data_IF_141074468035
#
_entry.id   IF_141074468035
#
_cell.length_a   1.000
_cell.length_b   1.000
_cell.length_c   1.000
_cell.angle_alpha   90.00
_cell.angle_beta   90.00
_cell.angle_gamma   90.00
#
_symmetry.space_group_name_H-M   'P 1'
#
loop_
_entity.id
_entity.type
_entity.pdbx_description
1 polymer ?
#
# COMPACT_ATOMS: atom_id res chain seq x y z
N UNK A 1 19.01 20.55 -5.36
CA UNK A 1 18.54 21.64 -5.77
C UNK A 1 17.46 22.14 -4.52
N UNK A 2 17.63 23.19 -3.75
CA UNK A 2 16.54 24.16 -2.91
C UNK A 2 15.84 24.44 -3.23
N UNK A 3 14.72 24.57 -3.71
CA UNK A 3 13.99 25.42 -3.99
C UNK A 3 12.84 25.73 -2.90
N UNK A 4 13.30 27.29 -2.24
CA UNK A 4 12.61 28.16 -1.42
C UNK A 4 11.28 28.74 -2.24
N UNK A 5 11.36 29.57 -3.31
CA UNK A 5 9.91 30.25 -4.19
C UNK A 5 10.37 29.85 -5.35
N UNK A 6 9.68 29.96 -6.46
CA UNK A 6 9.55 29.62 -7.94
C UNK A 6 10.46 30.46 -8.18
N UNK A 7 11.84 30.48 -8.51
CA UNK A 7 12.48 31.35 -9.74
C UNK A 7 12.36 30.90 -11.05
N UNK A 8 11.63 32.64 -11.57
CA UNK A 8 11.27 32.44 -12.61
C UNK A 8 12.16 32.43 -14.12
N UNK A 9 13.44 32.65 -13.72
CA UNK A 9 14.55 32.89 -14.40
C UNK A 9 15.13 31.15 -15.03
N UNK A 10 15.33 29.99 -13.82
CA UNK A 10 15.10 29.09 -13.70
C UNK A 10 14.10 28.06 -14.37
N UNK A 11 12.72 28.62 -14.27
CA UNK A 11 11.81 27.73 -15.24
C UNK A 11 11.74 28.32 -16.40
N UNK A 12 12.33 29.54 -16.82
CA UNK A 12 12.16 30.53 -18.67
C UNK A 12 13.67 29.36 -18.94
N UNK A 13 14.54 28.86 -18.52
CA UNK A 13 15.73 28.07 -18.81
C UNK A 13 14.56 26.95 -19.39
N UNK A 14 14.23 26.52 -17.98
CA UNK A 14 13.86 25.34 -18.27
C UNK A 14 12.56 24.72 -19.35
N UNK A 15 11.59 25.61 -19.43
CA UNK A 15 10.90 26.03 -20.74
C UNK A 15 11.61 26.02 -22.38
N UNK A 16 12.85 25.80 -22.40
CA UNK A 16 13.71 25.90 -23.73
C UNK A 16 14.16 24.55 -23.93
N UNK A 17 14.03 23.60 -22.91
CA UNK A 17 14.57 21.98 -23.00
C UNK A 17 13.36 21.46 -23.83
N UNK A 18 13.94 20.00 -23.92
CA UNK A 18 12.88 18.89 -24.89
C UNK A 18 12.29 18.91 -23.94
N UNK A 19 10.40 18.55 -24.63
CA UNK A 19 9.61 18.32 -23.18
C UNK A 19 9.76 16.61 -22.78
N UNK A 20 10.31 15.85 -23.50
CA UNK A 20 10.52 14.83 -22.85
C UNK A 20 11.09 15.18 -21.25
N UNK A 21 12.19 16.15 -21.55
CA UNK A 21 13.26 16.55 -20.50
C UNK A 21 12.55 17.59 -19.01
N UNK A 22 11.70 18.67 -19.49
CA UNK A 22 11.05 18.74 -19.08
C UNK A 22 9.75 18.12 -18.18
N UNK A 23 9.04 17.70 -18.56
CA UNK A 23 8.60 16.41 -18.01
C UNK A 23 9.57 15.81 -16.73
N UNK A 24 10.49 15.16 -17.40
CA UNK A 24 11.43 14.46 -16.05
C UNK A 24 11.79 15.33 -14.96
N UNK A 25 11.81 16.41 -15.45
CA UNK A 25 12.61 17.71 -14.55
C UNK A 25 11.26 17.94 -13.27
N UNK A 26 10.14 18.41 -13.92
CA UNK A 26 9.09 18.23 -13.15
C UNK A 26 8.72 17.56 -12.87
N UNK A 27 9.05 15.81 -12.40
CA UNK A 27 8.36 15.12 -12.05
C UNK A 27 9.37 14.75 -10.55
N UNK A 28 10.56 15.19 -10.60
CA UNK A 28 11.21 14.98 -9.29
C UNK A 28 11.28 16.56 -8.82
N UNK A 29 10.04 17.72 -8.94
CA UNK A 29 9.92 18.34 -7.88
C UNK A 29 9.04 17.91 -6.81
N UNK A 30 9.33 18.61 -5.59
CA UNK A 30 8.29 18.59 -4.49
C UNK A 30 6.84 19.01 -4.87
N UNK A 31 5.96 18.10 -4.41
CA UNK A 31 4.43 18.11 -5.24
C UNK A 31 4.01 19.46 -4.53
N UNK A 32 4.26 20.04 -3.51
CA UNK A 32 4.02 21.31 -3.02
C UNK A 32 4.59 22.51 -4.39
N UNK A 33 5.27 22.69 -4.78
CA UNK A 33 5.37 23.88 -5.53
C UNK A 33 4.53 23.71 -6.75
N UNK A 34 4.68 22.44 -7.32
CA UNK A 34 3.71 22.42 -8.57
C UNK A 34 2.12 23.38 -8.87
N UNK A 35 1.45 23.71 -7.97
CA UNK A 35 0.24 24.45 -8.44
C UNK A 35 1.15 26.28 -8.49
N UNK A 36 2.25 26.69 -8.31
CA UNK A 36 2.82 27.82 -8.59
C UNK A 36 3.16 27.92 -10.03
N UNK A 37 4.10 26.49 -10.58
CA UNK A 37 4.36 26.38 -11.79
C UNK A 37 2.92 26.44 -12.94
N UNK A 38 2.26 26.09 -12.17
CA UNK A 38 0.95 26.17 -13.17
C UNK A 38 0.86 27.52 -13.86
N UNK A 39 1.07 29.12 -13.35
CA UNK A 39 0.72 30.10 -13.63
C UNK A 39 2.24 29.94 -14.94
N UNK A 40 3.08 29.44 -15.44
CA UNK A 40 3.98 29.47 -15.94
C UNK A 40 3.71 28.70 -17.55
N UNK A 41 3.16 29.62 -18.45
CA UNK A 41 2.72 29.23 -19.39
C UNK A 41 3.33 28.30 -20.53
N UNK A 42 4.94 28.19 -20.63
CA UNK A 42 5.88 27.39 -21.49
C UNK A 42 5.94 25.93 -21.02
N UNK A 43 5.28 25.92 -19.81
CA UNK A 43 5.69 24.61 -19.19
C UNK A 43 4.35 23.86 -18.67
N UNK A 44 3.41 24.77 -18.81
CA UNK A 44 1.87 24.51 -17.64
C UNK A 44 1.34 23.42 -18.07
N UNK A 45 1.49 23.11 -19.60
CA UNK A 45 0.67 21.42 -19.47
C UNK A 45 1.76 20.23 -18.91
N UNK A 46 3.07 20.26 -18.86
CA UNK A 46 3.76 19.06 -18.53
C UNK A 46 3.59 19.50 -16.77
N UNK A 47 3.41 20.20 -16.20
CA UNK A 47 3.05 20.55 -14.74
C UNK A 47 1.93 20.16 -14.12
N UNK A 48 0.41 20.56 -15.37
CA UNK A 48 -0.85 20.01 -15.14
C UNK A 48 -0.57 18.35 -15.28
N UNK A 49 0.26 17.55 -16.41
CA UNK A 49 -0.09 16.42 -16.41
C UNK A 49 0.92 15.72 -15.34
N UNK A 50 1.93 16.27 -14.94
CA UNK A 50 2.35 15.89 -13.50
C UNK A 50 1.82 15.92 -12.58
N UNK A 51 0.97 16.86 -12.19
CA UNK A 51 0.20 16.91 -11.14
C UNK A 51 -1.23 15.88 -11.19
N UNK A 52 -1.55 16.02 -12.37
CA UNK A 52 -2.83 14.76 -12.77
C UNK A 52 -2.53 13.42 -12.67
N UNK A 53 -1.19 13.10 -12.92
CA UNK A 53 -0.83 11.62 -13.20
C UNK A 53 -0.83 10.70 -11.57
N UNK A 54 -0.69 11.57 -10.84
CA UNK A 54 -0.84 10.67 -9.38
C UNK A 54 -0.93 11.49 -8.07
N UNK A 55 -2.54 10.98 -7.99
CA UNK A 55 -3.14 11.85 -7.14
C UNK A 55 -3.86 11.09 -5.93
N UNK A 56 -3.97 12.21 -5.05
CA UNK A 56 -4.78 11.28 -3.59
C UNK A 56 -5.84 12.64 -3.24
N UNK A 57 -6.98 12.00 -3.71
CA UNK A 57 -8.39 13.01 -3.55
C UNK A 57 -8.33 12.67 -2.50
N UNK A 58 -8.82 13.93 -1.67
CA UNK A 58 -9.41 14.51 -0.46
C UNK A 58 -10.05 15.59 0.02
N UNK A 59 -10.78 15.53 0.81
CA UNK A 59 -11.65 16.66 1.62
C UNK A 59 -10.44 17.78 1.89
N UNK A 60 -9.69 17.50 2.70
CA UNK A 60 -8.40 18.38 3.32
C UNK A 60 -7.38 18.65 2.13
N UNK A 61 -7.04 19.76 2.08
CA UNK A 61 -5.47 19.43 1.59
C UNK A 61 -4.53 20.68 2.54
N UNK A 62 -3.50 19.86 2.75
CA UNK A 62 -2.37 20.70 3.33
C UNK A 62 -1.41 20.60 2.30
N UNK A 63 -0.70 21.50 1.86
CA UNK A 63 0.41 21.99 1.68
C UNK A 63 1.87 22.96 2.33
N UNK A 64 2.92 22.31 2.25
CA UNK A 64 4.11 22.56 2.88
C UNK A 64 4.37 23.89 2.44
N UNK A 65 4.61 25.30 2.89
CA UNK A 65 5.15 26.08 2.57
C UNK A 65 6.66 25.89 2.39
N UNK A 66 7.83 26.57 1.31
CA UNK A 66 8.83 26.38 1.51
C UNK A 66 9.50 26.68 3.14
N UNK A 67 10.16 26.32 3.65
CA UNK A 67 10.70 26.82 4.42
C UNK A 67 12.10 27.33 4.34
N UNK A 68 12.13 28.72 5.26
CA UNK A 68 13.11 30.16 4.27
C UNK A 68 14.38 29.61 5.36
N UNK A 69 14.55 28.86 6.13
CA UNK A 69 15.84 28.19 6.84
C UNK A 69 16.66 27.85 5.18
N UNK A 70 17.98 28.24 5.58
CA UNK A 70 18.50 27.72 4.81
C UNK A 70 18.85 26.58 4.31
N UNK A 71 18.76 26.25 2.80
CA UNK A 71 19.11 24.74 2.38
C UNK A 71 17.92 23.63 2.66
N UNK A 72 16.75 24.14 3.34
CA UNK A 72 15.38 23.67 3.80
C UNK A 72 14.36 23.40 2.47
N UNK A 73 13.94 24.39 2.32
CA UNK A 73 12.85 24.78 0.86
C UNK A 73 11.81 23.80 1.25
N UNK A 74 11.31 22.83 0.12
CA UNK A 74 10.72 22.10 0.47
C UNK A 74 11.03 20.78 0.92
N UNK A 75 12.26 20.07 1.08
CA UNK A 75 12.82 18.92 1.50
C UNK A 75 12.38 18.17 2.42
N UNK A 76 10.98 19.09 3.51
CA UNK A 76 10.63 18.31 4.44
C UNK A 76 9.00 18.26 4.05
N UNK A 77 8.61 18.87 2.98
CA UNK A 77 7.41 18.64 2.07
C UNK A 77 7.30 17.26 2.18
N UNK A 78 6.18 16.27 3.11
CA UNK A 78 5.93 15.14 3.14
C UNK A 78 4.50 14.63 2.23
N UNK A 79 4.47 14.82 0.62
CA UNK A 79 3.74 14.94 -0.13
C UNK A 79 4.00 14.10 -1.18
N UNK A 80 4.69 12.66 -0.54
CA UNK A 80 4.05 11.52 -1.46
C UNK A 80 3.38 11.52 -2.47
N UNK A 81 2.01 12.18 -2.66
CA UNK A 81 1.22 12.05 -3.92
C UNK A 81 0.52 13.39 -3.29
N UNK A 82 0.02 13.94 -4.97
CA UNK A 82 -0.29 14.93 -4.97
C UNK A 82 -2.32 15.29 -4.28
N UNK A 83 -2.18 16.14 -3.42
CA UNK A 83 -3.24 16.34 -2.58
C UNK A 83 -4.20 17.13 -3.88
N UNK A 84 -5.60 17.18 -3.96
CA UNK A 84 -6.53 17.09 -4.76
C UNK A 84 -7.65 17.01 -4.32
N UNK A 85 -9.22 18.20 -4.52
CA UNK A 85 -10.35 18.15 -4.09
C UNK A 85 -10.78 17.46 -5.47
N UNK A 86 -11.92 17.02 -5.18
CA UNK A 86 -12.61 15.74 -6.57
C UNK A 86 -13.00 17.41 -7.50
N UNK A 87 -13.77 18.02 -6.67
CA UNK A 87 -14.32 18.74 -8.06
C UNK A 87 -13.14 19.86 -8.52
N UNK A 88 -11.54 19.78 -8.01
CA UNK A 88 -10.62 20.64 -8.79
C UNK A 88 -9.84 19.79 -9.81
N UNK A 89 -9.86 18.22 -9.53
CA UNK A 89 -9.47 17.24 -10.16
C UNK A 89 -10.81 16.85 -11.46
N UNK A 90 -11.75 17.26 -11.35
CA UNK A 90 -12.80 17.14 -12.33
C UNK A 90 -12.24 18.76 -13.78
N UNK A 91 -12.00 19.34 -13.24
CA UNK A 91 -11.42 20.53 -13.90
C UNK A 91 -10.39 20.37 -14.63
N UNK A 92 -9.34 19.75 -13.66
CA UNK A 92 -8.21 19.54 -14.44
C UNK A 92 -8.29 18.75 -15.65
N UNK A 93 -8.80 17.52 -15.08
CA UNK A 93 -9.19 16.66 -16.47
C UNK A 93 -9.49 17.48 -17.35
N UNK A 94 -11.02 17.75 -17.47
CA UNK A 94 -11.37 18.29 -18.28
C UNK A 94 -10.99 19.73 -19.28
N UNK A 95 -10.20 20.43 -18.69
CA UNK A 95 -9.34 21.41 -19.27
C UNK A 95 -7.86 20.59 -20.14
N UNK A 96 -7.42 19.59 -19.25
CA UNK A 96 -6.04 19.33 -19.96
C UNK A 96 -5.85 17.68 -20.93
N UNK A 97 -7.09 17.44 -20.35
CA UNK A 97 -7.07 15.57 -20.82
C UNK A 97 -6.46 14.83 -20.60
N UNK A 98 -6.21 14.77 -19.35
CA UNK A 98 -5.62 13.96 -18.49
C UNK A 98 -5.63 12.88 -17.59
N UNK A 99 -6.43 12.03 -17.49
CA UNK A 99 -7.07 10.73 -16.55
C UNK A 99 -5.58 10.67 -15.76
N UNK A 100 -5.33 10.89 -14.36
CA UNK A 100 -4.65 10.31 -13.65
C UNK A 100 -4.24 8.29 -13.79
N UNK A 101 -3.01 8.33 -13.96
CA UNK A 101 -2.00 7.12 -13.91
C UNK A 101 -2.23 6.51 -12.38
N UNK A 102 -2.19 7.07 -11.36
CA UNK A 102 -2.64 6.49 -10.12
C UNK A 102 -3.27 7.56 -9.51
N UNK A 103 -4.75 6.93 -9.05
CA UNK A 103 -5.72 7.36 -7.91
C UNK A 103 -5.50 7.00 -6.28
N UNK A 104 -5.74 7.73 -5.59
CA UNK A 104 -5.81 7.44 -4.38
C UNK A 104 -6.55 7.71 -3.79
N UNK A 105 -7.84 6.80 -3.00
CA UNK A 105 -8.76 7.66 -1.96
C UNK A 105 -8.56 7.25 -0.61
N UNK A 106 -8.87 8.01 0.04
CA UNK A 106 -8.48 7.83 1.87
C UNK A 106 -9.54 8.20 1.95
N UNK A 107 -10.45 7.43 2.79
CA UNK A 107 -11.96 7.57 3.43
C UNK A 107 -13.38 7.00 2.49
N UNK A 108 -14.05 6.66 3.41
CA UNK A 108 -15.64 6.02 2.54
C UNK A 108 -16.33 6.94 1.88
N UNK A 109 -16.09 8.37 2.28
CA UNK A 109 -16.89 9.69 1.84
C UNK A 109 -15.87 9.64 0.38
N UNK A 110 -15.14 9.77 0.72
CA UNK A 110 -13.95 10.24 -0.82
C UNK A 110 -14.71 9.28 -2.12
N UNK A 111 -14.57 7.99 -1.66
CA UNK A 111 -15.00 6.93 -2.51
C UNK A 111 -16.46 6.97 -3.27
N UNK A 112 -17.11 7.50 -1.66
CA UNK A 112 -19.08 7.39 -2.24
C UNK A 112 -18.85 8.64 -3.33
N UNK A 113 -18.20 9.60 -2.81
CA UNK A 113 -18.27 10.72 -3.95
C UNK A 113 -18.09 10.84 -5.46
N UNK A 114 -16.42 10.13 -5.13
CA UNK A 114 -16.01 9.48 -6.53
C UNK A 114 -16.89 9.15 -7.51
N UNK A 115 -17.45 8.02 -6.89
CA UNK A 115 -18.91 6.85 -7.64
C UNK A 115 -19.68 7.74 -8.07
N UNK A 116 -20.63 8.19 -7.22
CA UNK A 116 -21.69 8.74 -7.50
C UNK A 116 -21.75 10.52 -7.84
N UNK A 117 -20.63 11.10 -8.30
CA UNK A 117 -20.07 12.09 -9.20
C UNK A 117 -19.55 12.39 -10.33
N UNK A 118 -18.52 11.36 -10.27
CA UNK A 118 -17.35 10.75 -11.73
C UNK A 118 -16.70 9.53 -11.87
N UNK A 119 -18.16 8.49 -11.58
CA UNK A 119 -17.64 7.03 -11.90
C UNK A 119 -16.56 6.77 -12.83
N UNK A 120 -16.64 7.73 -13.87
CA UNK A 120 -15.59 7.46 -15.40
C UNK A 120 -14.12 7.46 -15.38
N UNK A 121 -14.00 8.11 -14.21
CA UNK A 121 -12.53 8.18 -13.64
C UNK A 121 -12.34 7.18 -12.85
N UNK A 122 -12.96 6.28 -12.16
CA UNK A 122 -12.70 4.42 -12.00
C UNK A 122 -12.09 3.91 -13.35
N UNK A 123 -12.53 4.27 -14.50
CA UNK A 123 -12.71 3.30 -15.71
C UNK A 123 -11.25 3.51 -16.45
N UNK A 124 -11.04 4.75 -16.36
CA UNK A 124 -9.89 5.78 -17.74
C UNK A 124 -8.87 5.54 -16.40
N UNK A 125 -8.55 5.34 -14.86
CA UNK A 125 -6.65 5.57 -14.01
C UNK A 125 -6.67 4.35 -14.29
N UNK A 126 -5.50 4.41 -14.56
CA UNK A 126 -4.67 2.62 -14.66
C UNK A 126 -4.67 2.02 -13.31
N UNK A 127 -4.41 2.67 -12.39
CA UNK A 127 -3.85 2.19 -11.14
C UNK A 127 -4.63 2.87 -9.45
N UNK A 128 -5.87 1.97 -9.00
CA UNK A 128 -6.53 2.60 -8.03
C UNK A 128 -6.23 1.96 -6.82
N UNK A 129 -5.67 2.98 -5.43
CA UNK A 129 -5.50 2.52 -4.12
C UNK A 129 -6.62 3.48 -3.42
N UNK A 130 -6.61 2.14 -2.51
CA UNK A 130 -8.22 2.44 -1.20
C UNK A 130 -7.65 2.37 -0.07
N UNK A 131 -7.56 3.26 1.21
CA UNK A 131 -7.74 3.57 2.81
C UNK A 131 -9.01 3.31 3.31
N UNK A 132 -9.29 2.52 3.65
CA UNK A 132 -10.74 2.79 4.45
C UNK A 132 -10.59 2.69 6.23
N UNK A 133 -10.48 3.31 7.12
CA UNK A 133 -10.60 3.55 8.16
C UNK A 133 -11.81 3.41 8.88
N UNK A 134 -12.03 3.00 10.19
CA UNK A 134 -13.30 2.74 11.10
C UNK A 134 -14.31 2.54 10.70
N UNK A 135 -14.42 1.79 9.92
CA UNK A 135 -15.81 1.17 9.42
C UNK A 135 -16.80 0.02 9.80
N UNK A 136 -17.55 0.11 10.69
CA UNK A 136 -18.41 -1.41 11.51
C UNK A 136 -19.53 -1.19 11.10
N UNK A 137 -20.16 -2.28 11.59
CA UNK A 137 -22.19 -2.58 11.59
C UNK A 137 -22.49 -2.26 10.43
N UNK A 138 -23.35 -1.47 10.37
CA UNK A 138 -23.80 -1.36 8.63
C UNK A 138 -23.55 -0.50 7.91
N UNK A 139 -22.40 0.37 8.42
CA UNK A 139 -21.69 0.94 7.30
C UNK A 139 -20.74 0.30 6.45
N UNK A 140 -19.98 -0.72 7.14
CA UNK A 140 -19.20 -2.06 6.76
C UNK A 140 -20.19 -2.57 5.61
N UNK A 141 -20.97 -3.03 6.20
CA UNK A 141 -22.35 -4.05 5.35
C UNK A 141 -22.59 -3.18 4.14
N UNK A 142 -22.90 -1.72 4.03
CA UNK A 142 -23.25 -0.78 2.99
C UNK A 142 -21.95 -0.48 1.94
N UNK A 143 -20.95 -0.67 2.52
CA UNK A 143 -19.74 -0.86 1.68
C UNK A 143 -18.85 -1.87 0.93
N UNK A 144 -19.30 -3.25 1.53
CA UNK A 144 -19.14 -4.18 1.10
C UNK A 144 -20.19 -4.56 -0.23
N UNK A 145 -21.49 -4.12 0.34
CA UNK A 145 -22.32 -4.14 -1.24
C UNK A 145 -22.10 -3.25 -1.95
N UNK A 146 -21.95 -2.26 -1.63
CA UNK A 146 -21.16 -1.07 -3.02
C UNK A 146 -20.09 -1.86 -3.64
N UNK A 147 -19.06 -2.71 -3.38
CA UNK A 147 -17.38 -3.29 -3.44
C UNK A 147 -18.13 -4.84 -4.49
N UNK A 148 -19.33 -5.33 -4.01
CA UNK A 148 -20.14 -6.24 -5.00
C UNK A 148 -20.94 -5.88 -6.18
N UNK A 149 -21.35 -4.52 -6.56
CA UNK A 149 -22.02 -3.92 -7.03
C UNK A 149 -21.27 -3.36 -8.06
N UNK A 150 -21.02 -2.45 -7.63
CA UNK A 150 -19.38 -2.05 -8.55
C UNK A 150 -17.99 -2.77 -9.26
N UNK A 151 -17.78 -3.27 -10.05
CA UNK A 151 -16.84 -3.93 -10.66
C UNK A 151 -15.79 -3.40 -10.74
N UNK A 152 -15.37 -2.79 -9.30
CA UNK A 152 -14.16 -1.72 -9.28
C UNK A 152 -12.87 -2.77 -8.70
N UNK A 153 -11.93 -2.84 -9.31
CA UNK A 153 -10.92 -3.26 -8.88
C UNK A 153 -9.80 -2.38 -7.98
N UNK A 154 -9.04 -2.84 -7.17
CA UNK A 154 -7.80 -1.95 -6.28
C UNK A 154 -6.97 -2.67 -6.61
N UNK A 155 -5.08 -1.33 -6.77
CA UNK A 155 -4.31 -2.21 -7.17
C UNK A 155 -4.09 -2.69 -5.50
N UNK A 156 -4.02 -1.58 -4.88
CA UNK A 156 -3.49 -1.86 -2.86
C UNK A 156 -5.27 -1.56 -2.42
N UNK A 157 -5.17 -2.08 -1.65
CA UNK A 157 -6.61 -1.71 -0.08
C UNK A 157 -6.01 -1.96 0.85
N UNK A 158 -6.42 -0.87 1.57
CA UNK A 158 -5.96 -1.10 3.21
C UNK A 158 -6.83 -0.82 4.05
N UNK A 159 -6.99 -1.60 4.64
CA UNK A 159 -8.24 -1.25 5.99
C UNK A 159 -7.77 -1.21 7.44
N UNK A 160 -7.85 0.06 8.14
CA UNK A 160 -7.75 0.14 9.26
C UNK A 160 -8.81 0.12 10.31
N UNK A 161 -8.38 -0.44 11.65
CA UNK A 161 -9.45 -0.58 12.55
C UNK A 161 -10.74 -1.96 12.19
N UNK A 162 -11.81 -1.84 13.41
CA UNK A 162 -12.71 -2.80 13.40
C UNK A 162 -12.99 -2.80 12.19
N UNK A 163 -13.44 -4.54 11.70
CA UNK A 163 -14.67 -4.20 10.50
C UNK A 163 -15.20 -5.44 11.28
N UNK A 164 -17.00 -5.33 10.70
CA UNK A 164 -17.43 -6.91 11.49
C UNK A 164 -17.36 -7.65 10.53
N UNK A 165 -16.82 -9.39 11.47
CA UNK A 165 -16.59 -10.31 10.65
C UNK A 165 -17.12 -10.16 9.06
N UNK A 166 -16.75 -9.78 8.35
CA UNK A 166 -17.21 -10.13 6.81
C UNK A 166 -16.02 -10.67 5.92
N UNK A 167 -16.49 -11.38 4.79
CA UNK A 167 -15.93 -11.87 3.61
C UNK A 167 -15.78 -10.56 2.81
N UNK A 168 -14.41 -10.06 2.51
CA UNK A 168 -14.21 -9.42 1.46
C UNK A 168 -13.87 -10.22 0.17
N UNK A 169 -14.78 -9.18 -1.19
CA UNK A 169 -14.99 -10.10 -2.74
C UNK A 169 -13.64 -9.87 -3.12
N UNK A 170 -13.52 -10.44 -4.42
CA UNK A 170 -12.66 -10.09 -5.35
C UNK A 170 -12.07 -8.70 -5.54
N UNK A 171 -11.76 -7.89 -4.92
CA UNK A 171 -11.42 -6.70 -4.95
C UNK A 171 -10.16 -6.18 -5.00
N UNK A 172 -9.34 -6.59 -4.41
CA UNK A 172 -7.82 -5.87 -4.92
C UNK A 172 -6.97 -6.86 -4.74
N UNK A 173 -5.68 -7.00 -5.39
CA UNK A 173 -4.37 -7.58 -5.59
C UNK A 173 -3.71 -7.35 -4.58
N UNK A 174 -3.42 -6.24 -3.99
CA UNK A 174 -3.03 -6.05 -2.70
C UNK A 174 -3.56 -5.75 -1.61
N UNK A 175 -3.47 -6.32 -0.21
CA UNK A 175 -4.59 -5.97 0.99
C UNK A 175 -3.66 -5.96 2.14
N UNK A 176 -3.98 -5.01 2.86
CA UNK A 176 -3.10 -4.58 4.17
C UNK A 176 -4.43 -4.35 5.35
N UNK A 177 -4.32 -5.30 6.73
CA UNK A 177 -4.94 -5.02 7.48
C UNK A 177 -4.48 -4.70 9.06
N UNK A 178 -5.26 -3.79 9.27
CA UNK A 178 -4.66 -3.16 10.54
C UNK A 178 -5.66 -2.71 11.17
N UNK A 179 -5.03 -4.17 12.81
CA UNK A 179 -6.61 -3.42 13.86
C UNK A 179 -8.10 -4.42 12.99
N UNK A 180 -7.63 -5.08 11.69
CA UNK A 180 -9.07 -5.61 11.30
C UNK A 180 -9.40 -6.65 11.62
N UNK A 181 -10.62 -7.22 11.28
CA UNK A 181 -11.50 -8.49 12.12
C UNK A 181 -12.26 -8.67 10.97
N UNK A 182 -11.88 -10.24 10.11
CA UNK A 182 -12.42 -10.58 9.03
C UNK A 182 -13.11 -12.19 9.43
N UNK A 183 -14.10 -12.61 8.45
CA UNK A 183 -14.56 -13.92 8.94
C UNK A 183 -13.64 -14.92 7.98
N UNK A 184 -13.21 -14.54 7.22
CA UNK A 184 -12.36 -15.48 6.19
C UNK A 184 -10.96 -14.78 5.21
N UNK A 185 -9.49 -14.79 5.55
CA UNK A 185 -8.81 -14.11 5.10
C UNK A 185 -8.49 -14.72 3.60
N UNK A 186 -8.98 -15.99 3.21
CA UNK A 186 -9.42 -16.18 2.00
C UNK A 186 -10.12 -15.03 1.13
N UNK A 187 -8.61 -14.34 0.75
CA UNK A 187 -9.60 -12.99 -0.08
C UNK A 187 -9.32 -13.82 -1.81
N UNK A 188 -9.92 -13.91 -2.34
CA UNK A 188 -9.95 -14.41 -3.98
C UNK A 188 -9.04 -13.31 -4.93
N UNK A 189 -8.06 -13.76 -5.84
CA UNK A 189 -7.07 -12.66 -6.62
C UNK A 189 -6.36 -12.06 -5.85
N UNK A 190 -6.42 -11.89 -4.25
CA UNK A 190 -5.14 -11.16 -3.31
C UNK A 190 -3.55 -11.85 -3.64
N UNK A 191 -2.75 -11.35 -4.36
CA UNK A 191 -1.61 -11.65 -4.64
C UNK A 191 -0.62 -11.16 -3.72
N UNK A 192 -0.87 -9.82 -2.68
CA UNK A 192 0.05 -9.58 -1.76
C UNK A 192 -1.01 -9.59 -0.54
N UNK A 193 -0.48 -9.50 0.76
CA UNK A 193 -1.52 -9.38 2.36
C UNK A 193 -0.32 -9.13 3.41
N UNK A 194 -0.47 -8.21 3.74
CA UNK A 194 0.21 -7.23 5.14
C UNK A 194 -1.16 -7.78 6.35
N UNK A 195 -0.76 -7.95 7.41
CA UNK A 195 -1.89 -7.93 8.65
C UNK A 195 -0.99 -7.74 9.59
N UNK A 196 -1.77 -7.18 10.82
CA UNK A 196 -1.33 -6.71 11.84
C UNK A 196 -2.81 -6.64 13.17
N UNK A 197 -2.38 -8.31 13.56
CA UNK A 197 -3.23 -8.32 14.08
C UNK A 197 -3.02 -8.69 15.62
N UNK A 198 -4.19 -8.33 16.34
CA UNK A 198 -3.74 -8.23 17.80
C UNK A 198 -4.92 -9.05 18.25
N UNK A 199 -4.83 -9.81 19.60
CA UNK A 199 -6.11 -10.47 20.31
C UNK A 199 -5.50 -10.01 21.77
N UNK A 200 -6.75 -10.06 22.62
CA UNK A 200 -6.49 -10.17 24.40
C UNK A 200 -7.05 -11.90 24.56
N UNK A 201 -7.17 -12.41 23.96
CA UNK A 201 -7.36 -14.11 24.00
C UNK A 201 -6.40 -14.96 23.88
N UNK A 202 -5.84 -15.48 24.77
CA UNK A 202 -4.90 -16.16 25.06
C UNK A 202 -4.88 -17.75 23.98
N UNK A 203 -6.60 -18.29 23.68
CA UNK A 203 -6.51 -19.17 22.75
C UNK A 203 -5.79 -19.13 21.45
N UNK A 204 -5.15 -20.52 21.11
CA UNK A 204 -4.46 -20.43 19.36
C UNK A 204 -5.77 -20.31 18.80
N UNK A 205 -5.52 -19.73 17.93
CA UNK A 205 -6.31 -19.06 16.47
C UNK A 205 -5.31 -19.93 15.24
N UNK A 206 -6.58 -20.23 14.82
CA UNK A 206 -5.93 -20.98 12.94
C UNK A 206 -6.66 -19.81 12.01
N UNK A 207 -5.51 -19.52 11.04
CA UNK A 207 -6.05 -19.22 9.87
C UNK A 207 -5.55 -19.66 8.95
N UNK A 208 -6.11 -19.65 7.63
CA UNK A 208 -5.28 -20.10 5.89
C UNK A 208 -6.11 -18.91 5.04
N UNK A 209 -5.24 -19.02 3.95
CA UNK A 209 -4.82 -17.75 3.25
C UNK A 209 -5.43 -18.07 2.03
N UNK A 210 -5.53 -17.23 0.81
CA UNK A 210 -5.63 -17.41 -0.54
C UNK A 210 -4.54 -18.28 -1.17
N UNK A 211 -4.86 -19.58 -2.15
CA UNK A 211 -3.98 -19.82 -2.66
C UNK A 211 -3.27 -19.43 -3.82
N UNK A 212 -3.87 -18.14 -4.20
CA UNK A 212 -3.55 -17.13 -4.87
C UNK A 212 -2.34 -16.34 -4.36
N UNK A 213 -1.99 -16.45 -2.97
CA UNK A 213 -1.18 -15.40 -2.60
C UNK A 213 0.02 -15.72 -2.92
N UNK A 214 0.98 -14.44 -3.03
CA UNK A 214 2.31 -14.36 -3.70
C UNK A 214 3.23 -13.97 -2.73
N UNK A 215 2.49 -13.19 -1.86
CA UNK A 215 3.74 -12.10 -0.59
C UNK A 215 2.62 -12.22 0.79
N UNK A 216 3.26 -12.43 1.37
CA UNK A 216 1.95 -12.73 2.99
C UNK A 216 3.18 -12.22 3.87
N UNK A 217 2.70 -11.27 4.76
CA UNK A 217 3.44 -10.55 6.05
C UNK A 217 2.06 -10.35 7.31
N UNK A 218 2.63 -10.81 8.28
CA UNK A 218 1.95 -10.97 9.30
C UNK A 218 2.47 -10.37 10.54
N UNK A 219 2.12 -9.64 11.59
CA UNK A 219 2.48 -9.51 12.80
C UNK A 219 1.45 -9.63 13.61
N UNK A 220 1.95 -10.13 14.89
CA UNK A 220 0.79 -10.77 15.78
C UNK A 220 1.15 -10.35 17.19
N UNK A 221 0.31 -11.22 18.14
CA UNK A 221 0.41 -11.04 20.01
C UNK A 221 0.09 -11.79 20.10
N UNK A 222 -0.43 -13.43 19.73
CA UNK A 222 -1.13 -13.94 20.28
C UNK A 222 -0.77 -15.42 20.00
N UNK A 223 -0.95 -16.57 20.23
CA UNK A 223 -0.54 -18.00 19.33
C UNK A 223 -1.32 -18.40 18.26
N UNK A 224 -0.82 -18.50 17.66
CA UNK A 224 -1.50 -18.84 16.18
C UNK A 224 -1.19 -20.08 15.46
N UNK A 225 -1.80 -21.01 14.59
CA UNK A 225 -1.69 -21.75 13.56
C UNK A 225 -2.10 -21.27 12.11
N UNK A 226 -0.94 -21.53 11.52
CA UNK A 226 -1.29 -20.75 9.94
C UNK A 226 -1.17 -21.68 8.75
N UNK A 227 -2.12 -21.96 8.33
CA UNK A 227 -2.01 -23.14 6.62
C UNK A 227 -1.14 -22.21 5.65
N UNK A 228 0.23 -22.08 5.34
CA UNK A 228 0.36 -21.74 4.79
C UNK A 228 0.36 -22.04 3.17
N UNK A 229 0.09 -21.50 1.96
CA UNK A 229 -0.76 -21.83 0.84
C UNK A 229 1.35 -21.63 -0.21
N UNK A 230 0.86 -22.83 -0.76
CA UNK A 230 2.28 -23.30 -1.39
C UNK A 230 2.40 -22.59 -2.91
N UNK A 231 2.21 -21.29 -2.60
CA UNK A 231 2.43 -20.45 -4.05
C UNK A 231 3.11 -19.07 -3.53
N UNK A 232 3.47 -18.95 -2.21
CA UNK A 232 4.05 -18.32 -1.59
C UNK A 232 5.56 -17.79 -2.04
N UNK A 233 5.94 -16.70 -2.52
CA UNK A 233 7.42 -16.08 -2.62
C UNK A 233 7.81 -15.39 -1.79
N UNK A 234 7.29 -14.75 -0.82
CA UNK A 234 8.15 -14.21 -0.10
C UNK A 234 6.74 -14.61 1.36
N UNK A 235 7.36 -14.54 2.69
CA UNK A 235 6.88 -14.99 3.64
C UNK A 235 7.76 -14.10 4.89
N UNK A 236 6.97 -13.23 5.55
CA UNK A 236 7.27 -12.46 6.89
C UNK A 236 6.29 -12.77 8.27
N UNK A 237 7.00 -13.15 8.86
CA UNK A 237 6.34 -13.49 10.26
C UNK A 237 6.93 -12.77 11.46
N UNK A 238 6.19 -12.46 12.05
CA UNK A 238 6.57 -11.16 12.88
C UNK A 238 5.56 -11.79 14.46
N UNK A 239 6.38 -11.41 15.90
CA UNK A 239 5.65 -11.47 16.99
C UNK A 239 6.24 -11.51 18.12
N UNK A 240 6.08 -10.92 19.11
CA UNK A 240 7.58 -10.44 20.27
C UNK A 240 7.18 -11.04 21.07
N UNK A 241 6.31 -11.85 21.46
CA UNK A 241 6.25 -12.95 22.62
C UNK A 241 6.03 -14.40 22.35
N UNK A 242 5.04 -14.69 21.14
CA UNK A 242 4.10 -15.36 21.09
C UNK A 242 5.06 -16.73 19.96
N UNK A 243 4.38 -17.85 19.82
CA UNK A 243 4.26 -18.84 19.16
C UNK A 243 3.58 -18.66 17.91
N UNK A 244 4.11 -19.31 16.92
CA UNK A 244 3.39 -19.68 15.38
C UNK A 244 3.47 -21.53 15.03
N UNK A 245 2.56 -21.58 15.26
CA UNK A 245 2.34 -23.35 14.81
C UNK A 245 2.48 -22.84 13.12
N UNK A 246 3.19 -23.58 11.62
CA UNK A 246 2.99 -23.54 10.79
C UNK A 246 2.66 -24.91 9.69
N UNK A 247 1.46 -25.01 9.11
CA UNK A 247 1.45 -26.02 8.41
C UNK A 247 1.38 -25.31 7.09
N UNK A 248 2.29 -26.63 6.03
CA UNK A 248 2.78 -26.37 5.02
C UNK A 248 3.52 -27.58 4.29
N UNK A 249 3.20 -27.36 2.78
CA UNK A 249 3.31 -28.91 2.17
C UNK A 249 5.09 -28.10 1.65
N UNK A 250 5.59 -28.22 0.87
CA UNK A 250 6.96 -28.70 0.39
C UNK A 250 6.69 -26.89 -0.40
N UNK A 251 7.20 -25.74 0.06
CA UNK A 251 6.92 -24.02 -0.24
C UNK A 251 8.33 -24.41 -1.84
N UNK A 252 7.88 -24.94 -2.60
CA UNK A 252 9.01 -24.54 -4.02
C UNK A 252 9.11 -23.37 -4.54
N UNK A 253 8.30 -22.31 -4.11
CA UNK A 253 8.22 -21.19 -4.63
C UNK A 253 8.35 -20.20 -3.57
N UNK A 254 9.03 -20.62 -2.90
CA UNK A 254 9.63 -19.16 -1.53
C UNK A 254 10.74 -19.00 -1.94
N UNK A 255 10.87 -17.64 -1.90
CA UNK A 255 12.27 -17.11 -2.27
C UNK A 255 12.97 -16.34 -1.33
N UNK A 256 12.06 -15.99 -0.25
CA UNK A 256 12.21 -14.95 0.41
C UNK A 256 11.10 -15.49 1.90
N UNK A 257 12.41 -15.42 3.01
CA UNK A 257 11.84 -15.75 4.54
C UNK A 257 12.45 -14.80 5.17
N UNK A 258 11.28 -14.27 6.26
CA UNK A 258 12.14 -13.43 7.41
C UNK A 258 11.03 -13.80 8.55
N UNK A 259 11.68 -14.44 9.31
CA UNK A 259 11.15 -14.76 10.78
C UNK A 259 11.62 -13.89 11.93
N UNK A 260 10.58 -13.46 12.32
CA UNK A 260 10.92 -13.07 14.08
C UNK A 260 10.20 -13.91 15.27
N UNK A 261 10.55 -14.71 16.02
CA UNK A 261 10.10 -16.07 16.58
C UNK A 261 10.42 -15.92 17.92
N UNK A 262 10.91 -14.99 18.44
CA UNK A 262 11.47 -15.05 19.75
C UNK A 262 11.17 -16.43 20.79
N UNK A 263 10.43 -17.15 20.48
CA UNK A 263 9.75 -18.86 21.59
C UNK A 263 10.85 -19.96 20.28
N UNK A 264 10.85 -19.75 19.18
CA UNK A 264 11.57 -20.75 18.82
C UNK A 264 12.29 -21.04 18.86
N UNK A 265 12.97 -22.80 19.16
CA UNK A 265 14.32 -23.40 19.71
C UNK A 265 15.07 -23.92 18.14
N UNK A 266 14.44 -24.69 17.55
CA UNK A 266 14.93 -24.90 16.18
C UNK A 266 14.39 -24.06 15.04
N UNK A 267 14.97 -24.41 13.75
CA UNK A 267 14.32 -23.87 12.49
C UNK A 267 13.21 -25.11 12.03
N UNK A 268 13.50 -26.34 12.49
CA UNK A 268 12.80 -27.86 12.10
C UNK A 268 11.69 -27.57 12.84
N UNK A 269 11.11 -26.54 13.94
CA UNK A 269 9.76 -26.40 14.45
C UNK A 269 8.53 -25.44 13.49
N UNK A 270 9.60 -24.96 12.82
CA UNK A 270 8.72 -24.38 11.39
C UNK A 270 7.84 -25.53 10.70
N UNK A 271 8.59 -27.01 10.28
CA UNK A 271 8.08 -27.45 9.94
C UNK A 271 8.08 -26.76 7.88
N UNK A 272 8.94 -25.78 7.72
CA UNK A 272 8.76 -24.69 6.41
C UNK A 272 9.77 -25.65 5.55
N UNK A 273 9.53 -26.19 4.67
CA UNK A 273 10.75 -27.12 3.34
C UNK A 273 10.83 -26.21 2.33
N UNK A 274 11.50 -25.08 2.32
CA UNK A 274 11.63 -24.23 0.75
C UNK A 274 12.94 -24.36 0.03
N UNK A 275 13.03 -25.28 -0.86
CA UNK A 275 14.60 -25.71 -1.48
C UNK A 275 15.37 -24.65 -2.66
N UNK A 276 14.77 -23.43 -2.67
CA UNK A 276 15.15 -22.44 -3.65
C UNK A 276 15.08 -20.91 -2.75
N UNK A 277 14.58 -21.10 -1.58
CA UNK A 277 14.75 -20.38 -0.67
C UNK A 277 16.63 -19.10 -1.05
N UNK A 278 16.16 -17.95 -1.28
CA UNK A 278 17.52 -17.21 -1.29
C UNK A 278 17.92 -16.50 -0.27
N UNK A 279 16.88 -16.19 0.27
CA UNK A 279 17.09 -15.04 1.46
C UNK A 279 16.43 -15.43 2.89
N UNK A 280 17.23 -15.59 3.88
CA UNK A 280 16.47 -16.16 5.14
C UNK A 280 17.02 -15.15 5.85
N UNK A 281 16.07 -14.51 6.67
CA UNK A 281 16.28 -13.33 8.18
C UNK A 281 15.34 -13.71 9.17
N UNK A 282 16.21 -14.40 10.17
CA UNK A 282 16.31 -14.81 11.37
C UNK A 282 16.62 -13.43 12.76
N UNK A 283 15.13 -12.60 12.91
CA UNK A 283 15.53 -11.67 13.29
C UNK A 283 14.91 -12.09 15.10
N UNK A 284 15.60 -11.46 16.04
CA UNK A 284 14.99 -11.65 17.56
C UNK A 284 14.60 -13.07 17.62
N UNK A 285 14.94 -13.98 17.15
CA UNK A 285 14.72 -15.51 17.72
C UNK A 285 15.61 -15.66 18.98
N UNK A 286 15.54 -15.53 19.98
CA UNK A 286 15.80 -15.45 20.84
C UNK A 286 15.90 -16.79 21.99
N UNK A 287 15.39 -18.00 21.76
CA UNK A 287 15.47 -19.08 21.90
C UNK A 287 15.99 -19.82 21.11
N UNK A 288 16.43 -19.49 19.78
CA UNK A 288 17.12 -20.01 18.53
C UNK A 288 18.42 -20.71 18.91
N UNK A 289 18.64 -21.81 19.30
CA UNK A 289 19.96 -22.55 19.81
C UNK A 289 20.41 -23.92 18.91
N UNK A 290 19.20 -24.29 17.71
CA UNK A 290 20.00 -25.36 17.23
C UNK A 290 19.98 -24.77 15.66
N UNK A 291 21.33 -24.62 14.93
CA UNK A 291 21.59 -23.99 13.83
C UNK A 291 21.51 -25.02 12.26
N UNK A 292 21.51 -26.59 13.11
CA UNK A 292 21.88 -27.58 11.82
C UNK A 292 20.82 -27.66 10.87
N UNK A 293 19.70 -27.65 10.81
CA UNK A 293 18.89 -27.48 10.26
C UNK A 293 18.58 -26.37 9.14
N UNK A 294 19.60 -25.23 9.51
CA UNK A 294 20.23 -24.22 8.50
C UNK A 294 20.95 -24.84 7.38
N UNK A 295 21.18 -25.53 7.14
CA UNK A 295 22.46 -25.83 6.19
C UNK A 295 21.93 -26.16 4.96
N UNK A 296 20.81 -26.45 5.05
CA UNK A 296 19.78 -26.94 4.43
C UNK A 296 19.38 -25.68 3.26
N UNK A 297 19.69 -24.45 2.88
CA UNK A 297 19.64 -23.23 2.55
C UNK A 297 21.00 -22.51 2.28
N UNK A 298 22.08 -23.29 2.16
CA UNK A 298 22.99 -23.04 1.83
C UNK A 298 23.68 -23.09 0.46
N UNK A 299 22.77 -23.49 -0.67
CA UNK A 299 22.78 -23.51 -1.88
C UNK A 299 23.67 -22.25 -2.97
#
# INVERSE_FOLDING_TARGET
MTIITTDIDLFQEVAKLPYEVIALIVSYLPKCILPQLLYFQPIQREVASTILSDVNVTESIYRHKGSDTPHVGYSECDCDWFQIGLSDLTKGITQWNVYPRALHMNGEFVFKDVLDTFPELLKETSSINGTISSCEGIKAQSLLDLFYNTNLRFDSLQLNGVWDPATLPSVATSIRLFHTTLNSYVIPGVKKLDMEMYSNNDEPQTYTFSPDLKDLRVYFNFTIQVTLPSNLRKLCITTSLDSAEFISDEMVKLEYLQLELPQMESFEETGIVAPNLKTLILTDCEKLSDFRNLEQFQN
#
